data_IF_034940962820
#
_entry.id   IF_034940962820
#
_cell.length_a   1.000
_cell.length_b   1.000
_cell.length_c   1.000
_cell.angle_alpha   90.00
_cell.angle_beta   90.00
_cell.angle_gamma   90.00
#
_symmetry.space_group_name_H-M   'P 1'
#
loop_
_entity.id
_entity.type
_entity.pdbx_description
1 polymer ?
#
# COMPACT_ATOMS: atom_id res chain seq x y z
N UNK A 1 -17.66 3.45 -18.08
CA UNK A 1 -16.36 3.92 -17.11
C UNK A 1 -14.81 4.35 -18.12
N UNK A 2 -14.33 5.46 -18.19
CA UNK A 2 -13.42 5.60 -18.81
C UNK A 2 -12.26 6.06 -17.65
N UNK A 3 -10.81 5.26 -18.86
CA UNK A 3 -9.85 4.73 -17.94
C UNK A 3 -8.61 6.04 -18.76
N UNK A 4 -7.67 6.56 -18.01
CA UNK A 4 -6.90 7.18 -18.57
C UNK A 4 -5.82 6.25 -19.17
N UNK A 5 -4.93 6.39 -19.80
CA UNK A 5 -3.75 5.76 -20.41
C UNK A 5 -2.82 5.38 -18.89
N UNK A 6 -2.51 5.66 -17.71
CA UNK A 6 -1.77 5.35 -16.84
C UNK A 6 -2.57 4.76 -15.76
N UNK A 7 -3.70 4.68 -16.22
CA UNK A 7 -4.54 3.72 -15.20
C UNK A 7 -4.48 2.84 -15.39
N UNK A 8 -5.16 2.56 -16.92
CA UNK A 8 -4.94 1.06 -17.43
C UNK A 8 -3.99 0.52 -17.34
N UNK A 9 -2.73 1.05 -18.06
CA UNK A 9 -1.10 0.62 -17.42
C UNK A 9 -0.98 0.05 -15.75
N UNK A 10 -1.75 1.07 -15.32
CA UNK A 10 -1.39 0.44 -13.16
C UNK A 10 -2.60 -0.98 -13.27
N UNK A 11 -3.24 -1.22 -13.74
CA UNK A 11 -4.45 -2.33 -13.64
C UNK A 11 -3.21 -3.49 -14.14
N UNK A 12 -3.68 -3.32 -15.66
CA UNK A 12 -2.77 -4.27 -16.61
C UNK A 12 -1.25 -4.46 -15.69
N UNK A 13 -0.74 -3.62 -15.42
CA UNK A 13 0.56 -4.42 -14.07
C UNK A 13 0.29 -5.31 -13.19
N UNK A 14 -0.88 -5.08 -12.67
CA UNK A 14 -1.53 -6.12 -11.46
C UNK A 14 -1.43 -7.50 -12.09
N UNK A 15 -2.45 -7.34 -13.40
CA UNK A 15 -2.23 -9.17 -14.08
C UNK A 15 -1.19 -9.84 -13.91
N UNK A 16 -0.33 -8.86 -13.88
CA UNK A 16 1.04 -9.78 -13.75
C UNK A 16 2.22 -10.14 -12.88
N UNK A 17 0.63 -10.30 -11.70
CA UNK A 17 1.10 -10.76 -10.29
C UNK A 17 0.65 -12.00 -9.93
N UNK A 18 1.06 -12.67 -9.00
CA UNK A 18 0.02 -13.33 -8.13
C UNK A 18 -1.11 -12.57 -7.28
N UNK A 19 -2.31 -13.32 -7.38
CA UNK A 19 -3.41 -12.86 -6.55
C UNK A 19 -3.85 -11.65 -7.32
N UNK A 20 -3.44 -10.72 -8.28
CA UNK A 20 -3.04 -9.57 -8.72
C UNK A 20 -2.82 -8.48 -7.78
N UNK A 21 -1.59 -9.04 -7.28
CA UNK A 21 -1.77 -8.56 -6.00
C UNK A 21 -0.10 -7.85 -6.00
N UNK A 22 0.51 -6.83 -5.34
CA UNK A 22 2.07 -6.22 -5.54
C UNK A 22 2.11 -5.08 -4.83
N UNK A 23 3.19 -4.88 -4.38
CA UNK A 23 3.58 -3.38 -3.59
C UNK A 23 3.89 -2.71 -4.76
N UNK A 24 3.13 -1.11 -3.84
CA UNK A 24 3.13 -0.36 -5.46
C UNK A 24 4.10 0.36 -6.05
N UNK A 25 5.08 0.52 -5.54
CA UNK A 25 6.52 0.78 -6.12
C UNK A 25 6.95 -0.41 -7.80
N UNK A 26 6.48 -1.55 -7.68
CA UNK A 26 6.18 -2.63 -8.74
C UNK A 26 5.17 -2.12 -9.66
N UNK A 27 4.08 -0.86 -9.46
CA UNK A 27 2.75 -0.88 -10.14
C UNK A 27 3.05 0.56 -10.91
N UNK A 28 4.36 0.87 -11.40
CA UNK A 28 4.89 1.66 -12.04
C UNK A 28 4.12 2.28 -13.84
N UNK A 29 3.22 2.82 -13.82
CA UNK A 29 2.89 3.13 -15.35
C UNK A 29 4.14 3.30 -16.20
N UNK A 30 4.66 3.82 -16.30
CA UNK A 30 6.01 4.08 -17.11
C UNK A 30 7.77 4.50 -16.05
N UNK A 31 8.57 4.57 -16.25
CA UNK A 31 9.79 5.01 -15.82
C UNK A 31 9.50 6.33 -14.44
N UNK A 32 9.13 6.95 -15.57
CA UNK A 32 9.44 8.53 -15.00
C UNK A 32 8.21 9.01 -14.21
N UNK A 33 7.43 7.69 -13.70
CA UNK A 33 5.96 8.06 -12.99
C UNK A 33 6.71 7.96 -11.56
N UNK A 34 6.47 8.93 -10.63
CA UNK A 34 7.18 9.34 -9.60
C UNK A 34 5.55 8.36 -7.97
N UNK A 35 6.77 8.52 -7.01
CA UNK A 35 6.01 8.01 -6.14
C UNK A 35 4.64 8.46 -5.39
N UNK A 36 4.58 9.69 -5.72
CA UNK A 36 3.11 10.56 -5.21
C UNK A 36 2.43 10.18 -6.51
N UNK A 37 2.87 10.52 -7.51
CA UNK A 37 1.76 9.89 -8.64
C UNK A 37 1.71 8.64 -9.18
N UNK A 38 1.84 7.62 -8.32
CA UNK A 38 1.59 6.18 -8.27
C UNK A 38 0.91 6.19 -7.22
N UNK A 39 1.13 6.93 -6.10
CA UNK A 39 -0.10 6.65 -5.04
C UNK A 39 -1.37 7.75 -5.71
N UNK A 40 -0.95 8.52 -6.45
CA UNK A 40 -2.62 9.34 -6.41
C UNK A 40 -3.30 8.23 -7.62
N UNK A 41 -2.68 7.62 -8.34
CA UNK A 41 -3.42 6.93 -9.57
C UNK A 41 -3.75 5.65 -8.83
N UNK A 42 -3.20 5.10 -7.54
CA UNK A 42 -3.82 3.68 -6.87
C UNK A 42 -5.36 4.49 -6.07
N UNK A 43 -5.09 5.90 -5.68
CA UNK A 43 -6.62 5.95 -4.75
C UNK A 43 -7.19 6.56 -6.20
N UNK A 44 -7.10 7.00 -7.14
CA UNK A 44 -8.45 7.47 -8.10
C UNK A 44 -9.10 5.91 -8.66
N UNK A 45 -8.07 4.84 -8.95
CA UNK A 45 -8.42 3.46 -9.24
C UNK A 45 -9.14 2.83 -8.25
N UNK A 46 -9.24 2.72 -6.35
CA UNK A 46 -9.81 2.91 -5.60
C UNK A 46 -10.93 3.52 -5.63
N UNK A 47 -11.19 5.02 -5.75
CA UNK A 47 -12.50 5.95 -5.70
C UNK A 47 -13.49 5.18 -6.98
N UNK A 48 -13.02 4.34 -8.07
CA UNK A 48 -13.53 3.82 -9.14
C UNK A 48 -13.99 2.30 -8.66
N UNK A 49 -13.48 1.88 -7.81
CA UNK A 49 -14.05 0.21 -7.17
C UNK A 49 -13.13 -0.88 -7.71
N UNK A 50 -12.08 0.04 -8.47
CA UNK A 50 -11.51 -0.64 -9.55
C UNK A 50 -9.69 -2.07 -8.58
N UNK A 51 -9.84 -1.06 -7.82
CA UNK A 51 -8.20 -1.71 -6.76
C UNK A 51 -8.56 -1.19 -5.40
N UNK A 52 -8.06 -2.26 -4.34
CA UNK A 52 -8.47 -1.59 -3.16
C UNK A 52 -6.55 -2.06 -2.66
N UNK A 53 -6.36 -1.47 -1.37
CA UNK A 53 -5.01 -1.43 -1.16
C UNK A 53 -4.73 -1.27 0.52
N UNK A 54 -3.46 -2.01 0.75
CA UNK A 54 -3.15 -1.87 2.52
C UNK A 54 -2.26 -0.52 2.15
N UNK A 55 -2.30 0.13 3.72
CA UNK A 55 -1.29 1.29 3.91
C UNK A 55 -0.75 0.84 5.15
N UNK A 56 0.43 1.82 5.33
CA UNK A 56 1.54 1.62 6.65
C UNK A 56 1.78 2.80 6.98
N UNK A 57 2.39 2.85 8.40
CA UNK A 57 3.08 3.91 8.70
C UNK A 57 4.56 4.28 8.55
N UNK A 58 4.81 4.90 7.28
CA UNK A 58 5.66 5.03 7.05
C UNK A 58 6.60 6.11 7.57
N UNK A 59 6.01 6.78 8.16
CA UNK A 59 7.18 7.54 8.75
C UNK A 59 6.31 8.15 10.84
N UNK A 60 6.42 8.54 11.32
CA UNK A 60 6.15 8.88 12.87
C UNK A 60 7.39 10.08 13.72
N UNK A 61 7.01 10.39 14.46
CA UNK A 61 7.79 11.41 15.23
C UNK A 61 7.32 11.58 16.84
N UNK A 62 7.92 11.93 17.51
CA UNK A 62 7.64 11.90 19.24
C UNK A 62 6.65 13.53 19.05
N UNK A 63 5.49 13.48 19.52
CA UNK A 63 4.76 14.28 20.16
C UNK A 63 5.22 15.19 21.51
N UNK A 64 4.73 16.15 21.46
CA UNK A 64 5.29 17.12 22.52
C UNK A 64 4.85 16.31 24.06
N UNK A 65 3.87 15.38 24.46
CA UNK A 65 3.44 15.29 25.30
C UNK A 65 4.31 13.82 25.46
N UNK A 66 4.44 12.81 24.38
CA UNK A 66 6.08 12.21 24.19
C UNK A 66 7.08 12.76 24.77
N UNK A 67 7.77 13.67 24.46
CA UNK A 67 8.83 14.49 25.04
C UNK A 67 8.92 14.24 26.69
N UNK A 68 7.49 15.28 27.09
CA UNK A 68 7.39 15.18 28.84
C UNK A 68 7.23 14.11 28.77
N UNK A 69 6.65 13.27 28.69
CA UNK A 69 6.19 11.93 28.97
C UNK A 69 8.02 10.77 29.49
N UNK A 70 9.02 10.52 28.18
CA UNK A 70 10.20 10.47 28.42
C UNK A 70 11.26 11.18 29.20
N UNK A 71 10.78 12.33 29.95
CA UNK A 71 11.13 13.17 30.68
C UNK A 71 10.99 12.48 32.23
N UNK A 72 9.55 11.79 32.65
CA UNK A 72 9.07 11.21 34.09
C UNK A 72 9.94 10.01 34.31
N UNK A 73 9.58 10.12 35.42
CA UNK A 73 10.10 8.71 35.93
C UNK A 73 9.38 7.37 35.89
N UNK A 74 9.59 6.16 35.06
CA UNK A 74 8.86 5.14 34.38
C UNK A 74 8.71 4.12 35.16
N UNK A 75 9.16 4.11 36.46
CA UNK A 75 8.78 2.96 37.56
C UNK A 75 7.75 2.68 37.78
N UNK A 76 6.54 4.00 37.64
CA UNK A 76 5.28 3.47 37.66
C UNK A 76 4.36 3.70 36.40
N UNK A 77 4.85 4.16 35.37
CA UNK A 77 3.76 4.11 34.58
C UNK A 77 3.47 2.92 33.81
N UNK A 78 2.29 3.38 33.27
CA UNK A 78 1.85 1.73 32.15
C UNK A 78 2.19 2.30 30.91
N UNK A 79 3.70 1.63 30.48
CA UNK A 79 4.36 1.85 29.34
C UNK A 79 5.22 0.02 29.25
N UNK A 80 5.26 -0.21 28.18
CA UNK A 80 6.08 -1.53 27.90
C UNK A 80 7.43 -1.22 27.82
N UNK A 81 8.08 -2.08 28.22
CA UNK A 81 9.19 -2.08 27.11
C UNK A 81 10.07 -1.85 26.14
N UNK A 82 9.25 -2.28 24.95
CA UNK A 82 8.76 -1.72 23.82
C UNK A 82 8.33 -0.47 23.31
N UNK A 83 7.22 -0.32 23.80
CA UNK A 83 7.25 1.01 23.78
C UNK A 83 7.91 2.35 24.27
N UNK A 84 8.70 1.80 25.31
CA UNK A 84 9.57 3.02 25.79
C UNK A 84 10.85 2.88 25.17
N UNK A 85 10.94 1.76 24.61
CA UNK A 85 12.36 2.08 23.49
C UNK A 85 11.98 2.05 22.04
N UNK A 86 10.48 2.40 21.37
CA UNK A 86 9.92 3.16 20.41
C UNK A 86 9.97 4.50 20.56
N UNK A 87 9.77 5.31 21.75
CA UNK A 87 9.46 6.51 22.27
C UNK A 87 11.05 7.38 22.40
N UNK A 88 12.06 6.41 23.00
CA UNK A 88 13.63 7.01 22.95
C UNK A 88 14.28 7.20 21.52
N UNK A 89 13.80 5.81 20.56
CA UNK A 89 14.10 6.14 19.61
C UNK A 89 13.45 7.38 18.48
N UNK A 90 12.37 7.33 19.06
CA UNK A 90 11.78 8.45 18.05
C UNK A 90 12.34 10.23 19.04
N UNK A 91 12.97 9.77 20.00
CA UNK A 91 13.34 11.66 20.57
C UNK A 91 14.75 12.11 19.50
N UNK A 92 15.30 11.16 18.39
CA UNK A 92 16.19 11.76 18.04
C UNK A 92 15.84 12.88 16.67
N UNK A 93 14.43 12.48 16.60
CA UNK A 93 13.86 13.16 14.87
C UNK A 93 12.80 12.07 14.59
N UNK A 94 12.55 12.84 13.41
CA UNK A 94 11.07 11.90 12.40
C UNK A 94 12.18 10.42 12.18
N UNK A 95 11.65 9.54 12.20
CA UNK A 95 11.63 8.19 11.40
C UNK A 95 10.87 7.15 11.21
N UNK A 96 11.13 6.31 10.25
CA UNK A 96 10.71 5.08 10.12
C UNK A 96 10.35 3.50 11.20
N UNK A 97 9.61 3.24 10.57
CA UNK A 97 9.61 1.91 11.67
C UNK A 97 10.41 1.21 11.80
N UNK A 98 10.88 1.33 10.11
CA UNK A 98 12.25 -0.08 10.61
C UNK A 98 13.50 0.79 11.28
N UNK A 99 13.65 2.12 11.61
CA UNK A 99 14.71 2.80 12.15
C UNK A 99 14.27 2.17 13.99
N UNK A 100 13.37 1.37 14.36
CA UNK A 100 13.49 1.26 15.84
C UNK A 100 14.23 0.42 16.23
N UNK A 101 14.41 0.66 17.30
CA UNK A 101 15.54 0.07 18.24
C UNK A 101 15.70 -1.73 17.81
N UNK A 102 16.85 -2.06 17.62
CA UNK A 102 16.19 -3.89 16.93
C UNK A 102 15.47 -4.86 17.74
N UNK A 103 15.63 -4.58 19.20
CA UNK A 103 14.98 -5.50 20.08
C UNK A 103 13.38 -5.43 19.93
N UNK A 104 12.70 -4.78 19.19
CA UNK A 104 11.33 -4.31 18.96
C UNK A 104 11.34 -5.44 18.02
N UNK A 105 10.53 -6.01 18.14
CA UNK A 105 10.05 -7.06 16.55
C UNK A 105 9.55 -6.52 15.77
N UNK A 106 10.04 -6.65 14.44
CA UNK A 106 10.14 -5.96 13.20
C UNK A 106 8.09 -6.15 13.39
N UNK A 107 7.84 -7.24 13.41
CA UNK A 107 6.16 -7.34 12.98
C UNK A 107 5.15 -6.31 13.71
N UNK A 108 5.76 -6.48 15.18
CA UNK A 108 4.34 -5.73 16.48
C UNK A 108 4.58 -3.85 16.16
N UNK A 109 5.98 -3.45 15.28
CA UNK A 109 6.29 -2.05 15.32
C UNK A 109 5.11 -1.19 14.70
N UNK A 110 4.19 -1.63 13.61
CA UNK A 110 3.16 -0.71 13.02
C UNK A 110 2.19 -0.99 14.21
N UNK A 111 1.60 -2.12 14.76
CA UNK A 111 0.47 -1.96 16.23
C UNK A 111 0.84 -1.09 17.18
N UNK A 112 2.50 -0.93 17.43
CA UNK A 112 3.20 -0.66 18.44
C UNK A 112 3.21 1.49 18.36
N UNK A 113 3.38 1.89 17.07
CA UNK A 113 3.41 2.91 16.61
C UNK A 113 1.72 3.23 16.87
N UNK A 114 0.64 2.64 16.63
CA UNK A 114 -0.70 2.77 16.36
C UNK A 114 -1.04 2.99 17.41
N UNK A 115 -1.04 2.21 18.82
CA UNK A 115 -0.89 2.45 20.06
C UNK A 115 -0.56 3.64 20.84
N UNK A 116 0.83 3.80 20.51
CA UNK A 116 1.59 5.37 21.18
C UNK A 116 1.22 6.27 19.93
N UNK A 117 0.23 6.38 19.24
CA UNK A 117 -0.23 8.03 18.57
C UNK A 117 -1.30 7.76 19.33
N UNK A 118 -2.53 6.60 19.11
CA UNK A 118 -3.56 6.56 19.77
C UNK A 118 -3.56 8.04 21.65
N UNK A 119 -2.63 7.40 21.88
CA UNK A 119 -2.04 7.72 23.25
C UNK A 119 -1.99 8.99 22.96
N UNK A 120 -1.61 9.83 22.13
CA UNK A 120 -0.61 11.02 21.91
C UNK A 120 0.41 11.10 21.84
N UNK A 121 1.10 9.95 22.52
CA UNK A 121 2.76 9.65 22.63
C UNK A 121 3.66 10.14 21.31
N UNK A 122 3.21 9.72 19.97
CA UNK A 122 4.11 9.99 19.06
C UNK A 122 2.69 10.34 17.85
N UNK A 123 3.48 11.16 17.21
CA UNK A 123 2.47 11.80 15.52
C UNK A 123 2.82 10.83 14.69
N UNK A 124 1.86 10.26 13.82
CA UNK A 124 2.49 9.59 12.69
C UNK A 124 2.07 10.89 11.55
N UNK A 125 3.72 10.98 11.20
CA UNK A 125 3.78 12.32 9.97
C UNK A 125 3.54 11.73 8.72
N UNK A 126 3.24 10.10 8.03
CA UNK A 126 3.10 9.66 6.94
C UNK A 126 3.00 8.49 7.07
N UNK A 127 1.58 8.28 6.28
CA UNK A 127 1.19 6.78 5.40
C UNK A 127 1.42 6.91 4.56
N UNK A 128 1.79 5.75 4.22
CA UNK A 128 1.59 5.36 2.56
C UNK A 128 0.92 4.29 2.40
N UNK A 129 0.94 4.13 1.08
CA UNK A 129 0.09 2.48 0.27
C UNK A 129 1.35 1.27 0.54
N UNK A 130 0.77 0.80 1.03
CA UNK A 130 2.19 -0.43 0.56
C UNK A 130 1.90 -1.42 -0.46
N UNK A 131 0.89 -1.87 -0.47
CA UNK A 131 0.69 -2.83 -1.73
C UNK A 131 -0.94 -2.42 -2.07
N UNK A 132 -1.16 -3.00 -3.69
CA UNK A 132 -2.70 -2.54 -4.43
C UNK A 132 -2.69 -4.13 -4.36
N UNK A 133 -4.49 -4.46 -5.22
CA UNK A 133 -5.13 -5.44 -6.02
C UNK A 133 -6.03 -5.51 -6.53
N UNK A 134 -6.32 -6.02 -7.57
CA UNK A 134 -7.74 -6.00 -8.62
C UNK A 134 -8.53 -6.21 -7.04
N UNK A 135 -9.60 -5.66 -6.95
CA UNK A 135 -10.97 -5.96 -6.53
C UNK A 135 -11.72 -7.31 -7.40
N UNK A 136 -13.00 -7.53 -6.85
CA UNK A 136 -13.46 -8.29 -7.62
C UNK A 136 -14.64 -7.62 -8.83
N UNK A 137 -15.09 -6.30 -8.43
CA UNK A 137 -15.41 -5.20 -9.41
C UNK A 137 -14.29 -5.16 -10.57
N UNK A 138 -13.08 -4.83 -10.00
CA UNK A 138 -12.37 -4.52 -11.04
C UNK A 138 -11.59 -5.37 -11.93
N UNK A 139 -11.51 -7.31 -11.98
CA UNK A 139 -11.61 -7.98 -12.49
C UNK A 139 -12.78 -8.25 -13.55
N UNK A 140 -13.68 -7.48 -12.72
CA UNK A 140 -15.20 -8.03 -13.64
C UNK A 140 -15.34 -6.66 -14.54
N UNK A 141 -14.74 -5.51 -14.61
CA UNK A 141 -14.75 -4.63 -15.10
C UNK A 141 -13.69 -4.92 -16.30
N UNK A 142 -12.12 -5.47 -15.87
CA UNK A 142 -11.25 -6.23 -17.15
C UNK A 142 -11.50 -7.08 -17.57
N UNK A 143 -12.65 -7.97 -17.31
CA UNK A 143 -12.82 -9.00 -17.93
C UNK A 143 -14.18 -8.87 -19.12
N UNK A 144 -15.53 -8.00 -18.92
CA UNK A 144 -16.52 -7.93 -18.99
C UNK A 144 -16.69 -6.56 -19.91
N UNK A 145 -16.30 -5.53 -19.72
CA UNK A 145 -16.51 -3.96 -19.76
C UNK A 145 -15.21 -3.58 -20.51
N UNK A 146 -13.98 -3.63 -20.08
CA UNK A 146 -13.03 -3.51 -20.98
C UNK A 146 -12.91 -4.23 -22.76
N UNK A 147 -12.59 -3.35 -23.32
CA UNK A 147 -12.75 -3.84 -25.02
C UNK A 147 -11.65 -2.99 -25.26
N UNK A 148 -10.48 -3.22 -25.84
CA UNK A 148 -9.44 -2.76 -26.21
C UNK A 148 -9.25 -2.24 -28.11
N UNK A 149 -9.91 -0.84 -27.74
CA UNK A 149 -10.62 -0.40 -29.38
C UNK A 149 -9.49 0.94 -28.84
N UNK A 150 -8.59 0.78 -30.32
CA UNK A 150 -7.56 2.58 -30.88
C UNK A 150 -6.73 1.83 -30.93
N UNK A 151 -5.47 2.94 -31.07
CA UNK A 151 -4.32 2.66 -31.79
C UNK A 151 -3.29 2.04 -30.77
N UNK A 152 -2.55 1.04 -30.29
CA UNK A 152 -1.94 -0.24 -29.44
C UNK A 152 -0.59 0.36 -29.05
N UNK A 153 -0.74 2.53 -28.88
CA UNK A 153 0.54 2.81 -28.17
C UNK A 153 0.49 2.62 -26.76
N UNK A 154 -0.50 2.11 -26.04
CA UNK A 154 -0.99 2.44 -25.18
C UNK A 154 -0.27 0.92 -24.11
N UNK A 155 -0.47 0.30 -24.31
CA UNK A 155 -0.13 -1.48 -23.83
C UNK A 155 1.40 -1.88 -24.47
N UNK A 156 2.28 -2.83 -23.84
CA UNK A 156 3.24 -3.49 -23.96
C UNK A 156 3.23 -4.54 -24.61
N UNK A 157 3.28 -5.61 -25.42
CA UNK A 157 2.92 -6.76 -25.57
C UNK A 157 3.13 -7.83 -24.24
N UNK A 158 3.75 -7.70 -23.68
CA UNK A 158 3.58 -8.49 -22.39
C UNK A 158 2.36 -8.27 -21.17
N UNK A 159 2.07 -6.74 -21.20
CA UNK A 159 0.55 -6.67 -20.90
C UNK A 159 -0.47 -7.27 -21.08
N UNK A 160 -0.48 -7.18 -22.65
CA UNK A 160 -1.20 -7.80 -23.72
C UNK A 160 -1.24 -9.04 -23.62
N UNK A 161 -0.38 -10.16 -23.45
CA UNK A 161 0.08 -11.39 -22.72
C UNK A 161 -0.40 -11.70 -21.64
N UNK A 162 -0.15 -10.72 -20.29
CA UNK A 162 -0.66 -11.09 -18.84
C UNK A 162 -2.44 -10.64 -19.59
N UNK A 163 -2.95 -9.90 -20.01
CA UNK A 163 -4.24 -9.81 -20.21
C UNK A 163 -4.92 -11.11 -20.66
N UNK A 164 -4.06 -11.35 -21.54
CA UNK A 164 -5.11 -12.41 -22.59
C UNK A 164 -5.13 -13.94 -21.46
N UNK A 165 -4.12 -14.20 -20.91
CA UNK A 165 -4.01 -15.59 -20.06
C UNK A 165 -5.02 -14.69 -18.68
N UNK A 166 -4.99 -13.63 -18.32
CA UNK A 166 -6.22 -13.19 -17.47
C UNK A 166 -7.56 -14.04 -18.39
N UNK A 167 -7.96 -13.55 -19.29
CA UNK A 167 -9.34 -13.82 -19.71
C UNK A 167 -9.73 -15.63 -19.95
N UNK A 168 -8.42 -15.83 -20.48
CA UNK A 168 -8.47 -17.06 -20.93
C UNK A 168 -8.50 -17.89 -19.21
N UNK A 169 -7.92 -17.62 -18.26
CA UNK A 169 -8.23 -18.38 -16.83
C UNK A 169 -9.76 -18.35 -16.48
N UNK A 170 -10.25 -17.27 -16.81
CA UNK A 170 -11.63 -17.14 -16.66
C UNK A 170 -12.56 -18.26 -17.26
N UNK A 171 -12.19 -18.02 -18.64
CA UNK A 171 -13.39 -18.78 -19.42
C UNK A 171 -13.01 -20.06 -18.94
N UNK A 172 -12.02 -20.53 -18.85
CA UNK A 172 -12.36 -22.35 -18.32
C UNK A 172 -12.51 -22.32 -16.83
N UNK A 173 -12.34 -21.58 -15.89
CA UNK A 173 -13.11 -21.66 -14.53
C UNK A 173 -14.91 -21.52 -15.07
N UNK A 174 -15.40 -21.12 -15.96
CA UNK A 174 -16.90 -21.47 -16.34
C UNK A 174 -17.35 -22.77 -16.95
N UNK A 175 -16.31 -23.50 -17.31
CA UNK A 175 -16.46 -24.72 -18.28
C UNK A 175 -16.23 -26.14 -17.07
N UNK A 176 -15.85 -25.61 -15.98
CA UNK A 176 -15.79 -26.47 -14.98
C UNK A 176 -16.36 -25.88 -13.61
N UNK A 177 -18.11 -26.00 -13.53
CA UNK A 177 -18.58 -25.61 -12.64
C UNK A 177 -18.22 -26.79 -11.52
N UNK A 178 -17.94 -26.75 -10.16
CA UNK A 178 -18.32 -27.67 -9.14
C UNK A 178 -19.31 -28.22 -8.77
#
# INVERSE_FOLDING_TARGET
MELTTPELKFLMRLLAHPDYRASLSRLSPNAKTSAAQRERLCRQLSQKGLVDYSQEISRFALSPAGRTFLGLDHHNLLVTPDELLTLKSAAKGSLTPEQIHSRVAIQTRQRLIGTLAERKLVKITKIQIQAAWLTTQGQTFLRHHYSPYGHAQALTLTMLGDYLKFIRQAATHSLNPS
#
